data_IF_424113500916
#
_entry.id   IF_424113500916
#
_cell.length_a   1.000
_cell.length_b   1.000
_cell.length_c   1.000
_cell.angle_alpha   90.00
_cell.angle_beta   90.00
_cell.angle_gamma   90.00
#
_symmetry.space_group_name_H-M   'P 1'
#
loop_
_entity.id
_entity.type
_entity.pdbx_description
1 polymer ?
#
# COMPACT_ATOMS: atom_id res chain seq x y z
N UNK A 1 -13.02 21.63 17.98
CA UNK A 1 -12.84 20.89 16.42
C UNK A 1 -11.92 20.24 15.91
N UNK A 2 -12.05 18.47 16.28
CA UNK A 2 -10.27 17.84 16.06
C UNK A 2 -10.26 17.83 14.30
N UNK A 3 -9.47 18.41 13.92
CA UNK A 3 -9.26 18.76 12.33
C UNK A 3 -8.40 17.28 12.19
N UNK A 4 -9.16 16.10 11.36
CA UNK A 4 -8.73 15.04 10.83
C UNK A 4 -7.94 15.14 9.57
N UNK A 5 -6.79 15.28 9.56
CA UNK A 5 -6.08 15.23 8.18
C UNK A 5 -5.42 14.29 7.77
N UNK A 6 -5.14 13.99 6.38
CA UNK A 6 -4.44 12.61 6.09
C UNK A 6 -2.95 13.10 6.61
N UNK A 7 -2.70 11.53 7.08
CA UNK A 7 -1.19 11.57 7.42
C UNK A 7 -0.91 11.97 8.96
N UNK A 8 -2.34 12.55 9.53
CA UNK A 8 -2.05 12.66 11.08
C UNK A 8 -2.22 11.78 11.57
N UNK A 9 -1.62 11.02 12.65
CA UNK A 9 -1.46 9.94 13.87
C UNK A 9 -2.40 9.96 14.76
N UNK A 10 -3.68 9.70 15.07
CA UNK A 10 -4.44 9.64 16.17
C UNK A 10 -4.93 8.40 16.40
N UNK A 11 -4.64 8.05 18.29
CA UNK A 11 -5.37 7.23 19.00
C UNK A 11 -7.04 7.18 19.30
N UNK A 12 -7.34 6.11 18.16
CA UNK A 12 -8.77 5.37 18.31
C UNK A 12 -9.19 3.98 19.09
N UNK A 13 -10.26 4.36 19.02
CA UNK A 13 -10.84 2.66 20.19
C UNK A 13 -11.27 1.90 18.79
N UNK A 14 -10.75 0.42 19.04
CA UNK A 14 -11.61 -0.60 18.31
C UNK A 14 -13.24 -1.06 18.84
N UNK A 15 -14.00 -0.22 18.11
CA UNK A 15 -15.20 -0.15 18.41
C UNK A 15 -16.18 -1.46 18.00
N UNK A 16 -15.45 -2.30 17.29
CA UNK A 16 -15.98 -3.75 16.00
C UNK A 16 -14.76 -4.33 15.31
N UNK A 17 -14.59 -5.88 15.37
CA UNK A 17 -13.90 -6.59 15.08
C UNK A 17 -13.99 -7.64 13.71
N UNK A 18 -14.31 -8.14 12.66
CA UNK A 18 -14.19 -8.53 11.33
C UNK A 18 -12.99 -8.88 10.60
N UNK A 19 -13.49 -10.01 10.31
CA UNK A 19 -12.14 -10.88 9.63
C UNK A 19 -11.45 -10.54 8.48
N UNK A 20 -12.22 -9.20 8.23
CA UNK A 20 -11.56 -8.53 6.96
C UNK A 20 -10.59 -7.12 7.58
N UNK A 21 -11.19 -6.80 8.39
CA UNK A 21 -10.57 -5.54 9.36
C UNK A 21 -11.27 -5.01 10.52
N UNK A 22 -10.94 -4.29 11.36
CA UNK A 22 -11.14 -3.82 12.61
C UNK A 22 -12.01 -2.04 12.45
N UNK A 23 -13.09 -1.91 13.03
CA UNK A 23 -13.57 -0.72 13.18
C UNK A 23 -12.83 0.03 13.96
N UNK A 24 -12.50 1.36 14.26
CA UNK A 24 -11.51 2.23 14.97
C UNK A 24 -12.16 3.20 15.09
N UNK A 25 -12.86 4.17 16.10
CA UNK A 25 -13.26 5.33 16.29
C UNK A 25 -12.50 5.83 17.03
N UNK A 26 -11.85 7.17 16.20
CA UNK A 26 -10.80 7.65 16.37
C UNK A 26 -11.55 9.74 17.04
N UNK A 27 -12.98 10.02 16.73
CA UNK A 27 -13.24 11.15 17.18
C UNK A 27 -14.55 10.47 17.30
N UNK A 28 -15.68 11.89 18.17
CA UNK A 28 -17.23 11.61 18.12
C UNK A 28 -17.79 11.69 16.47
N UNK A 29 -18.58 10.29 16.71
CA UNK A 29 -19.20 10.61 15.23
C UNK A 29 -18.43 10.10 13.91
N UNK A 30 -17.18 9.38 14.53
CA UNK A 30 -15.70 9.55 13.23
C UNK A 30 -15.16 7.98 13.27
N UNK A 31 -16.09 7.46 12.39
CA UNK A 31 -15.32 5.79 12.17
C UNK A 31 -14.32 5.42 11.17
N UNK A 32 -13.21 4.83 11.90
CA UNK A 32 -12.22 4.89 10.06
C UNK A 32 -12.07 3.35 9.82
N UNK A 33 -11.74 2.45 9.25
CA UNK A 33 -11.73 0.83 8.97
C UNK A 33 -10.18 0.90 8.60
N UNK A 34 -9.65 -0.06 9.15
CA UNK A 34 -8.57 -0.41 9.39
C UNK A 34 -8.84 -2.32 8.60
N UNK A 35 -8.01 -2.07 7.63
CA UNK A 35 -7.92 -3.25 6.76
C UNK A 35 -6.69 -4.18 7.18
N UNK A 36 -7.53 -5.59 7.39
CA UNK A 36 -6.39 -6.78 8.25
C UNK A 36 -5.01 -6.57 7.48
N UNK A 37 -4.61 -6.52 6.16
CA UNK A 37 -3.19 -5.74 5.53
C UNK A 37 -2.64 -4.74 6.24
N UNK A 38 -3.23 -3.60 6.78
CA UNK A 38 -2.93 -2.45 7.56
C UNK A 38 -2.68 -2.89 8.54
N UNK A 39 -2.98 -4.19 9.49
CA UNK A 39 -2.81 -4.29 11.10
C UNK A 39 -1.56 -4.44 11.86
N UNK A 40 -0.66 -5.48 10.62
CA UNK A 40 0.96 -5.59 10.89
C UNK A 40 1.77 -5.41 9.62
N UNK A 41 3.03 -5.66 9.85
CA UNK A 41 3.88 -6.08 8.34
C UNK A 41 3.72 -7.24 7.75
N UNK A 42 3.38 -8.23 8.52
CA UNK A 42 3.59 -9.56 8.40
C UNK A 42 2.12 -10.22 7.90
N UNK A 43 1.68 -11.37 7.38
CA UNK A 43 0.50 -11.89 6.83
C UNK A 43 -0.03 -12.15 8.42
N UNK A 44 -1.23 -11.91 8.21
CA UNK A 44 -2.00 -11.77 9.32
C UNK A 44 -2.87 -12.78 9.22
N UNK A 45 -3.56 -13.86 9.69
CA UNK A 45 -4.52 -14.63 9.30
C UNK A 45 -5.50 -14.69 10.09
N UNK A 46 -5.88 -13.97 11.55
CA UNK A 46 -6.54 -13.63 12.46
C UNK A 46 -6.34 -12.52 13.67
N UNK A 47 -7.15 -11.86 12.70
CA UNK A 47 -6.94 -10.09 13.49
C UNK A 47 -7.39 -10.14 14.87
N UNK A 48 -8.67 -10.95 15.63
CA UNK A 48 -8.58 -11.52 16.98
C UNK A 48 -7.01 -11.41 17.71
N UNK A 49 -6.26 -12.20 17.15
CA UNK A 49 -4.65 -12.36 17.83
C UNK A 49 -3.84 -11.21 18.11
N UNK A 50 -4.47 -10.04 17.11
CA UNK A 50 -3.67 -8.77 17.08
C UNK A 50 -4.24 -7.35 17.81
N UNK A 51 -5.79 -7.40 17.83
CA UNK A 51 -6.84 -6.48 18.02
C UNK A 51 -7.83 -7.04 19.08
N UNK A 52 -7.96 -6.28 20.21
CA UNK A 52 -9.38 -6.64 21.03
C UNK A 52 -10.34 -5.49 20.96
N UNK A 53 -11.19 -5.96 20.83
CA UNK A 53 -12.89 -4.77 21.17
C UNK A 53 -12.57 -3.79 22.24
N UNK A 54 -12.68 -2.89 21.88
CA UNK A 54 -12.37 -1.84 22.95
C UNK A 54 -11.38 -1.19 23.63
N UNK A 55 -10.39 -2.08 22.73
CA UNK A 55 -8.43 -1.24 23.09
C UNK A 55 -8.66 -0.19 22.17
N UNK A 56 -7.47 0.41 22.87
CA UNK A 56 -7.00 1.81 22.48
C UNK A 56 -5.55 1.32 21.36
N UNK A 57 -5.38 1.89 20.30
CA UNK A 57 -4.97 1.56 18.95
C UNK A 57 -4.67 2.78 18.22
N UNK A 58 -3.43 2.72 18.05
CA UNK A 58 -2.82 4.39 17.29
C UNK A 58 -2.66 3.71 16.06
N UNK A 59 -3.67 4.97 15.11
CA UNK A 59 -3.76 4.78 13.75
C UNK A 59 -3.49 6.13 13.04
N UNK A 60 -2.73 5.71 11.54
CA UNK A 60 -2.95 6.60 10.93
C UNK A 60 -3.50 6.84 9.77
N UNK A 61 -4.26 8.18 9.53
CA UNK A 61 -5.15 8.24 8.86
C UNK A 61 -4.60 8.78 7.02
N UNK A 62 -5.01 7.35 6.33
CA UNK A 62 -4.50 7.06 5.01
C UNK A 62 -5.74 8.37 3.82
N UNK A 63 -6.67 8.18 3.87
CA UNK A 63 -7.86 8.98 3.15
C UNK A 63 -8.74 8.72 4.00
N UNK A 64 -9.90 10.28 3.68
CA UNK A 64 -11.04 10.30 4.07
C UNK A 64 -11.66 10.91 2.87
N UNK A 65 -12.60 10.06 2.72
CA UNK A 65 -13.72 9.81 2.07
C UNK A 65 -14.99 10.75 2.48
N UNK A 66 -15.71 11.00 1.12
CA UNK A 66 -16.88 11.98 1.19
C UNK A 66 -18.01 11.12 1.85
N UNK A 67 -18.20 10.16 2.11
CA UNK A 67 -19.40 9.44 2.66
C UNK A 67 -19.17 9.28 3.96
N UNK A 68 -17.88 9.92 4.94
CA UNK A 68 -17.73 9.64 5.87
C UNK A 68 -16.56 8.50 6.19
N UNK A 69 -16.87 8.18 5.29
CA UNK A 69 -15.48 6.74 5.71
C UNK A 69 -13.82 7.62 5.64
N UNK A 70 -13.15 6.75 6.91
CA UNK A 70 -11.87 6.83 6.94
C UNK A 70 -11.11 5.85 6.72
N UNK A 71 -9.84 5.59 5.50
CA UNK A 71 -9.00 4.41 5.40
C UNK A 71 -7.69 4.51 6.60
N UNK A 72 -8.33 3.96 7.32
CA UNK A 72 -6.86 3.99 8.99
C UNK A 72 -5.86 2.70 8.51
N UNK A 73 -4.79 2.96 9.11
CA UNK A 73 -3.53 1.89 9.30
C UNK A 73 -2.48 1.91 10.67
N UNK A 74 -2.86 0.83 10.93
CA UNK A 74 -1.97 0.92 12.27
C UNK A 74 -0.69 0.93 11.92
N UNK A 75 -0.12 -0.24 10.79
CA UNK A 75 1.13 -0.32 10.35
C UNK A 75 2.06 1.30 10.31
N UNK A 76 1.31 1.68 9.73
CA UNK A 76 1.93 3.15 9.24
C UNK A 76 2.14 4.25 10.06
N UNK A 77 1.37 3.85 11.31
CA UNK A 77 1.27 4.59 12.48
C UNK A 77 2.76 4.83 13.21
N UNK A 78 3.68 3.99 12.95
CA UNK A 78 5.02 3.80 13.60
C UNK A 78 6.10 4.71 12.83
N UNK A 79 6.66 5.88 14.32
CA UNK A 79 7.55 6.10 13.20
C UNK A 79 8.42 6.09 12.56
N UNK A 80 8.62 4.59 12.83
CA UNK A 80 9.98 4.15 12.62
C UNK A 80 9.40 3.57 11.06
N UNK A 81 8.79 3.88 10.52
CA UNK A 81 8.47 3.67 9.16
C UNK A 81 8.75 4.60 7.87
N UNK A 82 8.70 6.16 8.61
CA UNK A 82 9.08 7.52 8.17
C UNK A 82 10.81 7.09 7.45
N UNK A 83 11.72 6.65 7.86
CA UNK A 83 12.90 6.38 7.87
C UNK A 83 13.09 4.85 6.98
N UNK A 84 12.31 4.33 6.99
CA UNK A 84 12.13 2.83 5.81
C UNK A 84 11.66 3.35 4.62
N UNK A 85 10.67 4.14 4.40
CA UNK A 85 10.23 4.71 3.29
C UNK A 85 10.90 5.19 2.19
N UNK A 86 11.53 6.31 2.96
CA UNK A 86 12.68 6.97 2.54
C UNK A 86 13.68 6.41 1.78
N UNK A 87 14.42 5.08 2.53
CA UNK A 87 15.40 4.07 2.04
C UNK A 87 14.94 3.42 1.06
N UNK A 88 13.34 3.33 0.76
CA UNK A 88 12.87 2.36 -0.39
C UNK A 88 12.41 3.10 -1.76
N UNK A 89 12.29 4.58 -1.47
CA UNK A 89 12.27 5.15 -2.24
C UNK A 89 13.49 5.89 -2.81
N UNK A 90 14.37 6.20 -2.48
CA UNK A 90 15.81 6.36 -3.01
C UNK A 90 16.47 5.45 -4.34
N UNK A 91 15.83 4.44 -4.50
CA UNK A 91 15.92 3.21 -5.67
C UNK A 91 15.61 3.86 -6.80
N UNK A 92 15.81 4.83 -7.52
CA UNK A 92 15.27 5.39 -8.61
C UNK A 92 16.09 4.20 -9.60
N UNK A 93 15.71 3.84 -10.48
CA UNK A 93 16.24 2.38 -11.43
C UNK A 93 17.05 3.52 -12.12
N UNK A 94 18.36 2.84 -12.13
CA UNK A 94 19.58 3.77 -12.77
C UNK A 94 19.18 3.44 -14.24
N UNK A 95 19.40 4.99 -14.70
CA UNK A 95 19.67 5.03 -15.94
C UNK A 95 19.84 3.77 -17.03
N UNK A 96 21.04 3.11 -16.55
CA UNK A 96 21.53 2.24 -17.26
C UNK A 96 20.57 0.87 -17.47
N UNK A 97 19.92 0.89 -16.27
CA UNK A 97 18.43 -0.06 -16.38
C UNK A 97 17.43 0.17 -17.74
N UNK A 98 17.39 1.35 -17.61
CA UNK A 98 16.38 1.60 -18.86
C UNK A 98 17.11 1.60 -20.19
N UNK A 99 18.23 2.23 -20.11
CA UNK A 99 19.24 2.10 -21.30
C UNK A 99 18.85 0.54 -21.74
N UNK A 100 19.18 -0.40 -21.06
CA UNK A 100 19.73 -2.28 -21.12
C UNK A 100 18.00 -2.44 -21.78
N UNK A 101 17.11 -2.12 -21.50
CA UNK A 101 15.44 -2.59 -21.68
C UNK A 101 15.49 -1.76 -22.89
N UNK A 102 15.77 -1.27 -23.03
CA UNK A 102 15.31 -0.34 -25.39
C UNK A 102 16.31 -0.93 -25.66
N UNK A 103 17.08 -0.82 -25.59
CA UNK A 103 18.20 -2.04 -26.45
C UNK A 103 17.69 -3.57 -26.73
N UNK A 104 17.12 -3.88 -25.68
CA UNK A 104 16.82 -5.56 -25.51
C UNK A 104 15.28 -5.59 -26.86
N UNK A 105 14.55 -4.84 -26.48
CA UNK A 105 13.02 -4.48 -27.50
C UNK A 105 14.09 -4.55 -28.75
N UNK A 106 14.56 -3.54 -29.02
CA UNK A 106 15.11 -3.27 -30.57
C UNK A 106 15.92 -4.85 -31.01
N UNK A 107 16.82 -4.99 -30.30
CA UNK A 107 17.28 -6.55 -31.02
C UNK A 107 16.04 -7.67 -31.28
N UNK A 108 15.32 -7.86 -30.51
CA UNK A 108 14.12 -9.21 -30.86
C UNK A 108 13.38 -8.59 -31.79
N UNK A 109 12.52 -7.38 -32.10
CA UNK A 109 12.08 -6.98 -32.77
C UNK A 109 12.76 -7.03 -34.95
N UNK A 110 14.12 -7.02 -34.63
CA UNK A 110 15.04 -7.23 -35.77
C UNK A 110 15.22 -8.71 -36.08
N UNK A 111 15.14 -9.30 -34.84
CA UNK A 111 15.59 -11.05 -35.49
C UNK A 111 14.09 -11.34 -35.65
N UNK A 112 13.17 -10.94 -35.66
CA UNK A 112 11.71 -11.28 -35.74
C UNK A 112 10.92 -11.04 -37.27
N UNK A 113 11.71 -9.67 -37.85
CA UNK A 113 11.38 -9.02 -38.78
C UNK A 113 12.11 -10.08 -39.55
N UNK A 114 14.04 -10.23 -39.36
CA UNK A 114 14.86 -11.11 -40.62
C UNK A 114 14.15 -13.00 -40.57
N UNK A 115 13.67 -13.55 -40.01
CA UNK A 115 13.30 -15.03 -39.73
C UNK A 115 11.74 -14.43 -40.70
N UNK A 116 10.69 -14.02 -40.63
CA UNK A 116 9.68 -13.36 -41.35
C UNK A 116 10.22 -13.24 -43.02
N UNK A 117 10.63 -12.20 -42.77
CA UNK A 117 11.43 -12.54 -44.53
C UNK A 117 12.25 -13.67 -45.43
N UNK A 118 12.80 -14.14 -44.61
CA UNK A 118 13.45 -15.80 -44.70
C UNK A 118 12.35 -17.01 -45.07
N UNK A 119 11.51 -16.81 -44.57
CA UNK A 119 10.16 -17.67 -44.64
C UNK A 119 9.53 -17.28 -46.44
N UNK A 120 9.69 -16.41 -46.58
CA UNK A 120 8.95 -15.65 -47.65
C UNK A 120 9.52 -16.05 -49.11
N UNK A 121 10.90 -15.77 -49.11
CA UNK A 121 11.62 -15.69 -50.29
C UNK A 121 11.43 -17.44 -50.83
N UNK A 122 11.23 -18.59 -49.90
CA UNK A 122 11.38 -19.65 -50.24
C UNK A 122 10.58 -20.52 -50.94
N UNK A 123 9.33 -19.45 -51.29
CA UNK A 123 8.04 -20.24 -51.43
C UNK A 123 8.03 -19.26 -52.79
#
# INVERSE_FOLDING_TARGET
>A
MVSVSIGNIVTGRVVRLHDYGAFVEIAPDTTGLVHISEVHRDFVENIHAYLTEGQDVTVKVLAVKDDGRIDLSIKRADPTWEEEVQRRQSTKPDKEFNSRLRKFMHQSDMIQGEVRRRKRARQ
#
